data_IF_340210852074
#
_entry.id   IF_340210852074
#
_cell.length_a   1.000
_cell.length_b   1.000
_cell.length_c   1.000
_cell.angle_alpha   90.00
_cell.angle_beta   90.00
_cell.angle_gamma   90.00
#
_symmetry.space_group_name_H-M   'P 1'
#
loop_
_entity.id
_entity.type
_entity.pdbx_description
1 polymer ?
#
# COMPACT_ATOMS: atom_id res chain seq x y z
N UNK A 1 -3.31 -2.56 -17.90
CA UNK A 1 -2.63 -2.76 -16.51
C UNK A 1 -2.05 -0.93 -16.14
N UNK A 2 -2.21 -0.79 -15.14
CA UNK A 2 -1.39 0.83 -14.65
C UNK A 2 -0.45 0.56 -13.85
N UNK A 3 0.42 1.63 -13.63
CA UNK A 3 1.29 1.64 -13.07
C UNK A 3 1.30 3.46 -12.55
N UNK A 4 1.21 3.54 -11.34
CA UNK A 4 0.94 4.88 -10.59
C UNK A 4 2.13 4.66 -9.41
N UNK A 5 2.13 5.81 -8.69
CA UNK A 5 3.34 6.23 -8.17
C UNK A 5 2.81 7.16 -6.92
N UNK A 6 3.04 7.20 -6.09
CA UNK A 6 2.43 8.34 -4.30
C UNK A 6 3.33 8.26 -4.03
N UNK A 7 4.17 9.29 -3.29
CA UNK A 7 5.02 9.84 -2.39
C UNK A 7 4.05 10.40 -1.32
N UNK A 8 4.37 9.66 0.47
CA UNK A 8 3.90 10.62 1.48
C UNK A 8 4.78 10.71 2.50
N UNK A 9 4.74 12.17 3.07
CA UNK A 9 5.61 12.21 4.38
C UNK A 9 4.81 11.39 5.53
N UNK A 10 5.95 10.82 6.36
CA UNK A 10 5.71 10.25 7.24
C UNK A 10 6.71 9.99 8.51
N UNK A 11 7.01 9.82 9.31
CA UNK A 11 7.95 9.66 10.57
C UNK A 11 8.38 7.98 11.11
N UNK A 12 7.38 7.24 11.18
CA UNK A 12 7.52 6.54 11.83
C UNK A 12 8.36 4.85 10.47
N UNK A 13 9.13 4.50 11.35
CA UNK A 13 9.87 3.62 10.37
C UNK A 13 9.54 2.52 10.57
N UNK A 14 9.19 1.92 9.57
CA UNK A 14 8.73 -0.23 9.79
C UNK A 14 9.69 -0.66 10.15
N UNK A 15 9.68 -2.19 11.45
CA UNK A 15 10.93 -2.77 11.59
C UNK A 15 10.98 -3.59 10.42
N UNK A 16 10.14 -4.15 10.15
CA UNK A 16 10.29 -5.59 9.63
C UNK A 16 9.53 -5.39 8.38
N UNK A 17 9.87 -6.74 7.29
CA UNK A 17 9.42 -6.80 6.19
C UNK A 17 7.59 -7.22 6.58
N UNK A 18 6.47 -6.93 5.95
CA UNK A 18 5.27 -7.37 5.42
C UNK A 18 4.90 -7.90 4.53
N UNK A 19 3.82 -8.89 4.08
CA UNK A 19 3.82 -9.63 3.04
C UNK A 19 2.06 -9.92 3.05
N UNK A 20 1.38 -9.44 2.87
CA UNK A 20 -0.51 -9.77 2.81
C UNK A 20 -0.78 -9.67 1.80
N UNK A 21 -2.06 -10.64 1.56
CA UNK A 21 -2.33 -10.57 0.33
C UNK A 21 -2.39 -11.86 -0.82
N UNK A 22 -2.74 -11.84 -1.88
CA UNK A 22 -2.37 -13.01 -2.43
C UNK A 22 -2.73 -12.39 -3.88
N UNK A 23 -1.93 -12.76 -5.20
CA UNK A 23 -2.13 -12.45 -6.21
C UNK A 23 -2.84 -13.14 -7.00
N UNK A 24 -4.61 -12.47 -7.03
CA UNK A 24 -5.64 -13.36 -7.33
C UNK A 24 -6.98 -12.62 -8.09
N UNK A 25 -7.53 -12.84 -8.89
CA UNK A 25 -9.14 -12.41 -8.88
C UNK A 25 -9.53 -11.96 -7.67
N UNK A 26 -10.35 -10.61 -7.73
CA UNK A 26 -10.88 -9.74 -6.55
C UNK A 26 -9.43 -9.23 -5.65
N UNK A 27 -8.46 -9.68 -5.24
CA UNK A 27 -8.08 -9.26 -4.14
C UNK A 27 -6.38 -8.58 -4.80
N UNK A 28 -5.94 -8.37 -3.71
CA UNK A 28 -4.51 -8.30 -4.10
C UNK A 28 -3.28 -8.46 -2.90
N UNK A 29 -2.04 -8.38 -3.08
CA UNK A 29 -0.78 -8.60 -2.59
C UNK A 29 -0.45 -6.93 -2.23
N UNK A 30 -0.24 -6.84 -1.07
CA UNK A 30 0.66 -5.48 -0.71
C UNK A 30 2.06 -6.61 0.69
N UNK A 31 3.19 -5.54 -0.31
CA UNK A 31 4.48 -5.76 0.48
C UNK A 31 4.82 -4.36 1.35
N UNK A 32 5.41 -4.26 2.40
CA UNK A 32 6.01 -3.14 3.32
C UNK A 32 7.19 -3.93 3.44
N UNK A 33 8.14 -2.95 3.16
CA UNK A 33 9.73 -2.67 3.20
C UNK A 33 10.37 -2.17 4.16
N UNK A 34 10.93 -1.65 4.90
CA UNK A 34 11.84 -1.40 5.60
C UNK A 34 12.43 -0.53 4.63
N UNK A 35 12.28 0.83 4.82
CA UNK A 35 13.55 2.32 4.37
C UNK A 35 14.11 2.89 5.25
N UNK A 36 15.17 3.49 4.24
CA UNK A 36 16.07 4.34 5.25
C UNK A 36 15.67 6.04 4.64
N UNK A 37 14.82 6.18 3.95
CA UNK A 37 14.00 7.73 2.84
C UNK A 37 13.45 7.72 3.89
N UNK A 38 13.21 9.59 3.86
CA UNK A 38 12.41 10.37 5.00
C UNK A 38 10.62 9.79 4.85
N UNK A 39 10.34 9.34 3.18
CA UNK A 39 8.93 9.69 2.96
C UNK A 39 8.26 8.15 2.40
N UNK A 40 7.08 7.50 2.94
CA UNK A 40 6.96 6.44 2.45
C UNK A 40 6.44 6.42 0.77
N UNK A 41 7.15 5.71 0.26
CA UNK A 41 6.92 5.72 -1.72
C UNK A 41 6.23 4.04 -2.19
N UNK A 42 4.66 4.48 -2.71
CA UNK A 42 4.43 3.16 -3.10
C UNK A 42 4.01 3.34 -4.18
N UNK A 43 3.86 1.98 -4.44
CA UNK A 43 4.33 1.22 -6.18
C UNK A 43 3.11 0.41 -6.27
N UNK A 44 1.95 1.42 -7.02
CA UNK A 44 0.48 0.50 -7.17
C UNK A 44 1.14 0.01 -9.20
N UNK A 45 0.40 -1.37 -8.56
CA UNK A 45 0.45 -2.05 -9.97
C UNK A 45 -1.05 -2.43 -10.61
N UNK A 46 -1.74 -2.43 -11.22
CA UNK A 46 -3.67 -2.59 -10.75
C UNK A 46 -3.42 -3.33 -12.47
N UNK A 47 -4.15 -4.39 -12.27
CA UNK A 47 -5.50 -4.62 -14.06
C UNK A 47 -5.70 -4.23 -13.88
N UNK A 48 -7.17 -3.51 -13.67
CA UNK A 48 -7.90 -2.32 -13.36
C UNK A 48 -7.57 -0.80 -14.05
N UNK A 49 -7.86 -0.39 -15.40
CA UNK A 49 -7.41 1.15 -15.74
C UNK A 49 -8.40 2.34 -14.94
N UNK A 50 -8.20 3.44 -15.05
CA UNK A 50 -8.59 4.52 -14.89
C UNK A 50 -9.06 4.72 -13.51
N UNK A 51 -8.46 3.93 -12.28
CA UNK A 51 -9.04 4.15 -10.54
C UNK A 51 -8.15 5.13 -10.36
N UNK A 52 -6.77 6.07 -10.78
CA UNK A 52 -5.98 6.93 -10.22
C UNK A 52 -6.75 7.22 -9.16
N UNK A 53 -7.91 8.15 -9.40
CA UNK A 53 -8.17 8.89 -8.28
C UNK A 53 -8.33 7.58 -7.37
N UNK A 54 -9.25 7.06 -7.20
CA UNK A 54 -9.58 6.27 -5.77
C UNK A 54 -8.07 5.71 -5.17
N UNK A 55 -7.36 5.10 -6.21
CA UNK A 55 -6.02 4.94 -5.26
C UNK A 55 -5.47 6.06 -4.92
N UNK A 56 -5.55 7.11 -5.02
CA UNK A 56 -5.50 8.53 -4.61
C UNK A 56 -5.97 8.80 -3.22
N UNK A 57 -7.79 8.28 -3.08
CA UNK A 57 -8.22 8.54 -2.06
C UNK A 57 -8.20 7.83 -1.02
N UNK A 58 -7.69 6.33 -1.39
CA UNK A 58 -7.24 5.23 -0.33
C UNK A 58 -6.15 5.49 0.48
N UNK A 59 -5.51 6.06 -0.31
CA UNK A 59 -4.06 6.12 0.12
C UNK A 59 -3.93 7.61 1.33
N UNK A 60 -4.47 8.27 1.03
CA UNK A 60 -4.29 9.89 1.74
C UNK A 60 -5.29 8.98 2.70
N UNK A 61 -6.18 8.54 3.14
CA UNK A 61 -6.77 7.66 4.10
C UNK A 61 -5.84 7.17 4.88
N UNK A 62 -5.29 6.07 4.03
CA UNK A 62 -4.35 4.98 4.66
C UNK A 62 -3.06 6.37 5.64
N UNK A 63 -2.75 7.33 5.38
CA UNK A 63 -1.50 7.95 5.16
C UNK A 63 -1.96 8.98 6.67
N UNK A 64 -3.10 9.08 6.32
CA UNK A 64 -4.16 10.21 7.33
C UNK A 64 -4.16 9.37 8.55
N UNK A 65 -3.65 7.95 8.89
CA UNK A 65 -4.11 7.52 9.96
C UNK A 65 -2.63 6.82 10.65
N UNK A 66 -2.09 6.31 9.42
CA UNK A 66 -0.76 5.53 9.78
C UNK A 66 0.67 6.04 9.01
N UNK A 67 1.35 6.69 10.48
CA UNK A 67 2.44 7.61 9.48
C UNK A 67 3.54 6.48 9.76
N UNK A 68 3.59 5.91 8.71
CA UNK A 68 4.32 5.04 8.67
C UNK A 68 5.81 4.97 6.93
N UNK A 69 6.65 5.21 7.52
CA UNK A 69 7.64 5.13 6.22
C UNK A 69 8.32 3.65 5.80
N UNK A 70 8.06 3.65 4.56
CA UNK A 70 8.11 2.04 4.19
C UNK A 70 8.40 2.59 2.72
N UNK A 71 9.00 1.27 1.68
CA UNK A 71 8.92 1.05 0.88
C UNK A 71 7.54 0.25 0.28
N UNK A 72 6.43 0.38 -0.24
CA UNK A 72 5.15 -0.01 -0.26
C UNK A 72 5.00 -0.93 -1.75
N UNK A 73 4.93 -1.61 -2.16
CA UNK A 73 4.82 -2.18 -3.07
C UNK A 73 2.86 -2.97 -3.39
N UNK A 74 2.40 -2.77 -4.08
CA UNK A 74 0.66 -2.86 -4.10
C UNK A 74 0.55 -3.41 -5.55
N UNK A 75 -0.10 -4.85 -5.49
CA UNK A 75 -0.11 -5.77 -6.96
C UNK A 75 -1.28 -6.03 -6.47
N UNK A 76 -2.30 -5.08 -8.04
CA UNK A 76 -4.08 -5.59 -7.39
C UNK A 76 -4.30 -5.75 -9.01
N UNK A 77 -5.48 -6.96 -8.49
CA UNK A 77 -6.21 -7.77 -9.63
C UNK A 77 -7.62 -7.53 -9.44
N UNK A 78 -8.56 -5.87 -8.70
CA UNK A 78 -9.65 -6.11 -8.74
C UNK A 78 -10.14 -5.88 -7.19
N UNK A 79 -9.14 -5.35 -6.71
CA UNK A 79 -9.99 -5.28 -5.23
C UNK A 79 -10.57 -4.15 -4.81
N UNK A 80 -11.52 -4.30 -4.44
CA UNK A 80 -12.47 -3.04 -3.44
C UNK A 80 -11.60 -2.39 -2.89
N UNK A 81 -12.19 -1.02 -2.70
CA UNK A 81 -11.67 -0.31 -1.88
C UNK A 81 -11.43 -0.58 -0.20
N UNK A 82 -12.19 -1.34 -0.12
CA UNK A 82 -12.27 -1.79 1.84
C UNK A 82 -10.82 -2.75 1.41
N UNK A 83 -11.08 -3.67 0.54
CA UNK A 83 -10.32 -4.89 0.65
C UNK A 83 -8.58 -3.93 0.87
N UNK A 84 -8.73 -3.49 -0.06
CA UNK A 84 -7.29 -2.53 -0.49
C UNK A 84 -7.07 -1.79 1.29
N UNK A 85 -7.52 -1.01 1.70
CA UNK A 85 -7.44 -0.54 3.05
C UNK A 85 -7.00 -2.12 4.33
N UNK A 86 -8.24 -2.84 4.05
CA UNK A 86 -7.75 -3.91 5.01
C UNK A 86 -6.43 -4.49 5.00
N UNK A 87 -5.73 -4.78 3.71
CA UNK A 87 -4.86 -5.36 3.60
C UNK A 87 -3.72 -4.21 3.78
N UNK A 88 -3.80 -3.02 3.67
CA UNK A 88 -2.61 -1.93 3.75
C UNK A 88 -2.61 -1.57 5.65
N UNK A 89 -3.63 -1.70 6.18
CA UNK A 89 -3.76 -2.14 7.46
C UNK A 89 -3.36 -3.43 7.77
N UNK A 90 -3.27 -4.48 7.43
CA UNK A 90 -2.43 -5.96 7.69
C UNK A 90 -1.23 -5.65 8.14
N UNK A 91 -0.81 -5.70 6.96
CA UNK A 91 0.77 -4.85 6.57
C UNK A 91 1.57 -4.06 7.50
N UNK A 92 0.64 -2.90 7.46
CA UNK A 92 1.26 -2.12 8.76
C UNK A 92 1.19 -2.61 9.95
N UNK A 93 0.76 -3.62 10.53
CA UNK A 93 0.42 -4.33 12.02
C UNK A 93 1.58 -5.29 11.86
N UNK A 94 1.49 -5.68 10.22
CA UNK A 94 2.82 -7.28 10.74
C UNK A 94 4.05 -6.50 10.37
N UNK A 95 4.34 -5.58 9.86
CA UNK A 95 5.18 -4.93 10.03
C UNK A 95 5.84 -3.98 11.50
N UNK A 96 5.04 -3.87 12.33
CA UNK A 96 5.77 -3.23 13.32
C UNK A 96 5.95 -4.60 14.67
N UNK A 97 5.56 -5.82 14.09
CA UNK A 97 5.57 -6.68 14.64
C UNK A 97 7.17 -7.46 15.40
#
# INVERSE_FOLDING_TARGET
MEVLRYKYPAKRHVTHRAHVGVVGSGDLEVLFEPSTDQDAHVLVTTSVDGFATIWKNVLDRFFGRYDYVASIEINDFGATPGTVMLRLEQAAEASQA
#
